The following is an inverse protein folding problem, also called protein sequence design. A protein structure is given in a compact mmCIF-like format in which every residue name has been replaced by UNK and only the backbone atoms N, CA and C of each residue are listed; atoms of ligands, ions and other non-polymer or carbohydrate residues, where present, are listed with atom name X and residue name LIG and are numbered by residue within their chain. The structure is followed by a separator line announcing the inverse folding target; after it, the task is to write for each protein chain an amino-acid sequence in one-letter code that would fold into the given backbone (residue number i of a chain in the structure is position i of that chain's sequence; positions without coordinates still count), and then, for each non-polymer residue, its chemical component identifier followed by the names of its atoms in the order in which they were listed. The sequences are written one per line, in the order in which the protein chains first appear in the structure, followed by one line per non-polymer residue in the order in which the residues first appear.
data_IF_142344250754
#
_entry.id   IF_142344250754
#
_cell.length_a   1.000
_cell.length_b   1.000
_cell.length_c   1.000
_cell.angle_alpha   90.00
_cell.angle_beta   90.00
_cell.angle_gamma   90.00
#
_symmetry.space_group_name_H-M   'P 1'
#
loop_
_entity.id
_entity.type
_entity.pdbx_description
1 polymer ?
#
# COMPACT_ATOMS: atom_id res chain seq x y z
N UNK A 1 13.81 19.00 13.73
CA UNK A 1 13.14 20.15 12.60
C UNK A 1 11.78 20.22 12.52
N UNK A 2 10.90 21.56 12.47
CA UNK A 2 9.83 21.78 12.09
C UNK A 2 8.98 21.03 10.83
N UNK A 3 8.33 20.18 10.41
CA UNK A 3 7.70 19.52 9.55
C UNK A 3 5.99 19.42 9.34
N UNK A 4 5.92 19.94 8.67
CA UNK A 4 4.45 19.66 8.37
C UNK A 4 4.07 18.69 7.46
N UNK A 5 2.87 18.02 7.84
CA UNK A 5 2.01 17.20 7.06
C UNK A 5 0.38 17.96 6.31
N UNK A 6 0.42 17.86 5.17
CA UNK A 6 -0.09 18.64 4.60
C UNK A 6 -1.67 17.71 4.57
N UNK A 7 -3.04 17.93 4.84
CA UNK A 7 -3.93 17.22 5.47
C UNK A 7 -4.70 17.03 3.81
N UNK A 8 -4.50 15.46 3.31
CA UNK A 8 -4.87 15.64 1.78
C UNK A 8 -6.62 15.54 1.87
N UNK A 9 -7.20 16.12 2.27
CA UNK A 9 -8.72 16.77 2.11
C UNK A 9 -9.80 15.90 1.80
N UNK A 10 -9.30 14.67 1.62
CA UNK A 10 -9.93 13.17 1.00
C UNK A 10 -11.53 12.92 1.73
N UNK A 11 -12.24 13.75 2.86
CA UNK A 11 -13.05 13.70 3.92
C UNK A 11 -13.02 12.43 4.72
N UNK A 12 -11.75 11.92 4.76
CA UNK A 12 -11.35 10.78 5.98
C UNK A 12 -10.58 11.38 6.88
N UNK A 13 -11.16 11.48 8.34
CA UNK A 13 -10.39 11.82 9.73
C UNK A 13 -8.95 10.97 9.47
N UNK A 14 -7.85 11.84 10.64
CA UNK A 14 -6.75 11.42 10.42
C UNK A 14 -6.37 11.23 11.95
N UNK A 15 -6.24 10.21 12.72
CA UNK A 15 -5.96 8.69 11.69
C UNK A 15 -7.19 8.32 11.25
N UNK A 16 -7.44 7.62 9.93
CA UNK A 16 -8.46 7.00 9.66
C UNK A 16 -9.13 5.95 10.37
N UNK A 17 -10.41 5.71 10.86
CA UNK A 17 -10.70 4.95 11.70
C UNK A 17 -11.38 3.38 10.72
N UNK A 18 -11.48 3.33 9.51
CA UNK A 18 -11.19 2.21 8.63
C UNK A 18 -10.27 2.37 7.75
N UNK A 19 -10.86 2.32 6.18
CA UNK A 19 -10.49 2.75 5.29
C UNK A 19 -9.73 4.17 5.16
N UNK A 20 -8.38 4.07 4.15
CA UNK A 20 -7.72 5.54 3.80
C UNK A 20 -6.33 5.31 4.37
N UNK A 21 -6.07 4.87 2.53
CA UNK A 21 -4.86 5.09 2.72
C UNK A 21 -3.40 5.73 2.87
N UNK A 22 -4.17 7.00 2.30
CA UNK A 22 -3.15 7.86 2.45
C UNK A 22 -3.16 8.95 3.83
N UNK A 23 -4.89 8.74 4.21
CA UNK A 23 -4.50 8.95 5.61
C UNK A 23 -4.06 8.24 7.14
N UNK A 24 -3.83 7.56 6.56
CA UNK A 24 -3.13 6.13 7.22
C UNK A 24 -0.94 6.57 7.09
N UNK A 25 -1.22 6.74 6.09
CA UNK A 25 0.18 7.28 5.67
C UNK A 25 0.82 8.65 6.06
N UNK A 26 -0.30 10.10 6.12
CA UNK A 26 0.13 10.87 6.87
C UNK A 26 0.03 10.35 8.52
N UNK A 27 -0.38 9.77 8.65
CA UNK A 27 -0.28 9.79 10.81
C UNK A 27 0.44 9.17 10.80
N UNK A 28 0.93 7.51 10.03
CA UNK A 28 2.10 6.95 10.91
C UNK A 28 3.07 7.79 10.42
N UNK A 29 3.50 8.81 9.46
CA UNK A 29 4.88 9.26 8.72
C UNK A 29 4.54 10.63 10.07
N UNK A 30 3.21 11.09 10.87
CA UNK A 30 3.47 12.05 11.97
C UNK A 30 3.84 11.24 13.00
N UNK A 31 3.32 10.14 13.51
CA UNK A 31 4.12 9.62 14.40
C UNK A 31 5.54 9.10 14.87
N UNK A 32 6.05 8.63 13.62
CA UNK A 32 7.20 8.23 13.62
C UNK A 32 8.11 9.26 13.71
N UNK A 33 7.99 10.42 13.04
CA UNK A 33 8.60 11.22 12.90
C UNK A 33 9.01 12.30 14.25
N UNK A 34 7.54 12.33 15.11
CA UNK A 34 7.42 12.49 16.64
C UNK A 34 8.53 12.03 16.97
N UNK A 35 8.15 10.50 17.10
CA UNK A 35 9.16 9.52 17.83
C UNK A 35 10.73 9.73 17.90
N UNK A 36 11.00 10.34 16.00
CA UNK A 36 12.62 10.81 15.86
C UNK A 36 13.33 11.91 16.44
N UNK A 37 12.55 12.95 17.31
CA UNK A 37 12.67 13.68 17.59
C UNK A 37 11.97 15.10 17.16
N UNK A 38 11.22 14.90 15.95
CA UNK A 38 11.19 15.94 15.22
C UNK A 38 9.29 16.79 15.59
N UNK A 39 9.42 18.11 15.27
CA UNK A 39 8.29 18.74 15.44
C UNK A 39 7.24 18.69 14.56
N UNK A 40 6.01 17.79 14.71
CA UNK A 40 4.93 17.52 13.22
C UNK A 40 3.62 18.28 13.37
N UNK A 41 3.41 19.10 12.74
CA UNK A 41 1.69 19.16 12.37
C UNK A 41 1.06 18.31 11.00
N UNK A 42 -0.30 18.86 11.61
CA UNK A 42 -0.72 18.00 10.51
C UNK A 42 -2.08 19.77 10.06
N UNK A 43 -1.53 20.00 9.07
CA UNK A 43 -2.36 21.30 8.63
C UNK A 43 -3.06 21.22 7.26
N UNK A 44 -3.94 22.25 7.08
CA UNK A 44 -4.96 22.72 5.32
C UNK A 44 -3.79 23.36 4.87
N UNK A 45 -3.82 23.18 3.50
CA UNK A 45 -2.63 24.06 2.72
C UNK A 45 -2.86 25.43 2.90
N UNK A 46 -3.58 25.92 2.88
CA UNK A 46 -4.36 27.50 3.36
C UNK A 46 -4.08 27.66 4.24
N UNK A 47 -3.65 27.24 5.32
CA UNK A 47 -3.34 27.27 7.19
C UNK A 47 -1.12 27.61 6.93
N UNK A 48 -0.56 27.32 5.54
CA UNK A 48 0.69 26.95 5.46
C UNK A 48 1.17 28.50 5.33
N UNK A 49 2.33 29.16 5.29
CA UNK A 49 2.93 30.29 5.07
C UNK A 49 4.23 29.89 4.78
N UNK A 50 5.44 30.58 3.98
CA UNK A 50 6.22 30.55 3.26
C UNK A 50 7.04 30.57 5.06
N UNK A 51 8.64 29.90 5.25
CA UNK A 51 8.84 29.68 6.06
C UNK A 51 8.08 29.43 7.55
N UNK A 52 7.50 28.49 7.82
CA UNK A 52 6.88 28.04 8.63
C UNK A 52 7.25 26.94 9.59
N UNK A 53 7.17 26.03 8.36
CA UNK A 53 8.41 25.14 8.45
C UNK A 53 9.38 24.60 7.80
N UNK A 54 10.14 23.52 8.19
CA UNK A 54 11.75 23.26 7.96
C UNK A 54 11.21 22.58 6.48
N UNK A 55 10.28 21.61 6.82
CA UNK A 55 10.08 20.66 5.59
C UNK A 55 8.39 20.48 5.67
N UNK A 56 7.58 20.53 4.37
CA UNK A 56 6.32 20.19 4.20
C UNK A 56 5.94 19.30 2.94
N UNK A 57 5.53 18.34 3.25
CA UNK A 57 5.10 17.26 2.73
C UNK A 57 3.75 17.18 2.66
N UNK A 58 3.49 17.11 0.87
CA UNK A 58 2.18 16.93 0.18
C UNK A 58 1.65 15.92 -0.22
N UNK A 59 0.56 15.25 -0.29
CA UNK A 59 0.47 13.94 -0.49
C UNK A 59 -0.73 13.93 -1.94
N UNK A 60 -1.16 15.02 -2.90
CA UNK A 60 -2.01 15.23 -3.49
C UNK A 60 -1.50 16.52 -4.38
N UNK A 61 -1.46 16.59 -5.34
CA UNK A 61 -0.95 17.19 -6.81
C UNK A 61 -1.79 18.46 -6.42
N UNK A 62 -2.97 18.60 -6.56
CA UNK A 62 -3.42 19.98 -6.68
C UNK A 62 -3.04 20.95 -5.47
N UNK A 63 -3.05 20.14 -4.42
CA UNK A 63 -2.37 20.82 -2.79
C UNK A 63 -0.78 21.28 -3.03
N UNK A 64 -0.65 20.35 -3.47
CA UNK A 64 1.50 20.59 -4.06
C UNK A 64 1.23 21.45 -5.10
N UNK A 65 0.19 22.14 -6.09
CA UNK A 65 0.15 23.03 -7.13
C UNK A 65 -0.03 24.34 -6.43
N UNK A 66 -1.13 24.73 -5.28
CA UNK A 66 -1.75 25.27 -4.37
C UNK A 66 0.01 25.96 -3.54
N UNK A 67 1.01 25.17 -2.67
CA UNK A 67 1.63 25.65 -1.90
C UNK A 67 2.73 26.07 -3.01
N UNK A 68 2.79 25.61 -4.31
CA UNK A 68 3.75 26.37 -5.04
C UNK A 68 2.91 27.63 -5.90
N UNK A 69 2.28 27.81 -6.17
CA UNK A 69 1.22 29.30 -6.01
C UNK A 69 1.96 29.96 -5.10
N UNK A 70 2.08 30.03 -3.84
CA UNK A 70 2.49 30.43 -2.71
C UNK A 70 4.07 31.02 -2.35
N UNK A 71 5.12 30.07 -3.31
CA UNK A 71 6.38 29.95 -3.46
C UNK A 71 7.08 28.92 -2.06
N UNK A 72 5.80 28.05 -1.64
CA UNK A 72 5.91 27.61 -0.57
C UNK A 72 7.12 26.02 -0.71
N UNK A 73 7.95 25.70 -0.60
CA UNK A 73 8.79 24.61 -0.74
C UNK A 73 8.23 23.62 -0.19
N UNK A 74 8.48 22.34 -1.05
CA UNK A 74 7.31 21.42 -0.43
C UNK A 74 8.33 19.72 -1.13
N UNK A 75 8.26 18.55 -0.40
CA UNK A 75 8.10 17.31 -1.30
C UNK A 75 7.14 16.41 -1.78
N UNK A 76 6.51 15.95 -2.62
CA UNK A 76 5.59 15.25 -3.12
C UNK A 76 5.92 14.14 -3.12
N UNK A 77 4.85 13.19 -2.16
CA UNK A 77 4.36 11.91 -2.24
C UNK A 77 3.08 11.27 -3.03
N UNK A 78 3.43 11.25 -4.17
CA UNK A 78 2.25 9.80 -5.09
C UNK A 78 2.10 8.71 -4.29
N UNK A 79 0.74 8.86 -4.63
CA UNK A 79 -0.07 7.73 -3.78
C UNK A 79 -0.78 6.32 -4.84
N UNK A 80 -0.97 7.35 -6.00
CA UNK A 80 -2.06 6.39 -6.96
C UNK A 80 -1.09 5.78 -8.51
N UNK A 81 -1.92 5.27 -8.95
CA UNK A 81 -1.34 4.25 -10.31
C UNK A 81 -2.70 5.33 -11.22
N UNK A 82 -2.72 6.27 -11.25
CA UNK A 82 -4.41 6.67 -12.28
C UNK A 82 -3.45 7.31 -12.99
N UNK A 83 -2.24 8.31 -12.69
CA UNK A 83 -1.69 8.73 -13.68
C UNK A 83 -1.03 7.77 -14.62
N UNK A 84 -0.57 6.47 -14.52
CA UNK A 84 -0.07 5.61 -15.58
C UNK A 84 -1.65 4.75 -16.53
N UNK A 85 -2.40 4.66 -15.63
CA UNK A 85 -3.31 3.98 -15.82
C UNK A 85 -4.24 4.84 -17.25
N UNK A 86 -4.93 6.25 -17.17
CA UNK A 86 -4.88 7.16 -18.16
C UNK A 86 -4.20 7.66 -18.95
N UNK A 87 -2.82 7.51 -18.84
CA UNK A 87 -1.74 7.77 -19.70
C UNK A 87 -1.24 9.38 -19.76
N UNK A 88 -0.38 9.42 -20.63
CA UNK A 88 0.48 10.92 -20.59
C UNK A 88 -0.24 11.34 -20.84
N UNK A 89 -1.23 11.45 -21.61
CA UNK A 89 -2.87 13.38 -22.15
C UNK A 89 -3.18 13.56 -21.37
N UNK A 90 -3.53 12.55 -20.43
CA UNK A 90 -4.64 12.66 -19.21
C UNK A 90 -4.05 14.11 -18.28
N UNK A 91 -5.18 14.78 -17.71
CA UNK A 91 -5.19 15.91 -16.70
C UNK A 91 -4.48 15.48 -15.33
N UNK A 92 -4.90 14.02 -15.26
CA UNK A 92 -4.38 13.58 -13.88
C UNK A 92 -2.84 13.21 -14.12
N UNK A 93 -2.60 12.75 -15.33
CA UNK A 93 -0.60 12.77 -15.57
C UNK A 93 -0.19 14.24 -15.30
N UNK A 94 -0.58 15.08 -16.14
CA UNK A 94 -0.36 16.19 -16.34
C UNK A 94 0.16 17.14 -14.78
N UNK A 95 -1.16 17.01 -13.86
CA UNK A 95 -1.14 17.70 -12.85
C UNK A 95 -0.04 17.20 -12.08
N UNK A 96 0.10 15.80 -12.32
CA UNK A 96 0.96 15.13 -10.82
C UNK A 96 2.21 15.55 -10.99
N UNK A 97 2.57 15.69 -12.88
CA UNK A 97 4.18 15.62 -13.41
C UNK A 97 4.18 17.35 -13.13
N UNK A 98 3.55 18.31 -13.15
CA UNK A 98 3.77 19.51 -12.64
C UNK A 98 3.81 19.38 -11.07
N UNK A 99 2.95 18.96 -10.54
CA UNK A 99 3.31 19.10 -9.57
C UNK A 99 4.88 18.17 -8.49
N UNK A 100 5.05 17.25 -9.61
CA UNK A 100 6.30 16.44 -9.09
C UNK A 100 7.97 17.55 -9.69
N UNK A 101 7.58 18.58 -10.73
CA UNK A 101 8.75 19.55 -11.22
C UNK A 101 8.56 20.24 -10.45
N UNK A 102 8.00 21.44 -9.78
CA UNK A 102 7.88 22.41 -8.76
C UNK A 102 8.44 21.78 -7.29
N UNK A 103 8.61 20.40 -7.19
CA UNK A 103 9.13 19.93 -5.68
C UNK A 103 10.17 19.99 -5.24
N UNK A 104 10.77 19.98 -4.37
CA UNK A 104 12.43 19.83 -3.52
C UNK A 104 12.87 18.75 -4.25
N UNK A 105 11.94 17.44 -4.07
CA UNK A 105 11.64 16.18 -4.81
C UNK A 105 10.58 15.54 -4.59
N UNK A 106 10.26 14.44 -5.64
CA UNK A 106 8.90 13.79 -5.57
C UNK A 106 9.45 12.51 -4.91
N UNK A 107 8.07 11.64 -4.37
CA UNK A 107 8.33 10.49 -3.70
C UNK A 107 7.45 9.29 -4.73
N UNK A 108 7.68 8.37 -5.17
CA UNK A 108 6.42 7.41 -5.68
C UNK A 108 6.96 5.87 -5.44
N UNK A 109 5.69 5.12 -4.83
CA UNK A 109 6.04 3.88 -4.40
C UNK A 109 6.10 2.61 -4.78
N UNK A 110 6.33 2.91 -6.02
CA UNK A 110 6.75 2.05 -7.09
C UNK A 110 7.75 2.39 -8.60
N UNK A 111 9.03 1.73 -8.48
CA UNK A 111 9.51 2.36 -9.37
C UNK A 111 9.44 1.97 -11.11
N UNK A 112 8.60 1.32 -11.97
CA UNK A 112 7.75 1.86 -12.82
C UNK A 112 7.29 3.04 -13.07
N UNK A 113 6.60 3.99 -11.86
CA UNK A 113 6.46 5.44 -11.88
C UNK A 113 7.66 5.90 -11.61
N UNK A 114 9.17 5.82 -11.48
CA UNK A 114 9.87 6.46 -11.73
C UNK A 114 10.20 6.89 -13.17
N UNK A 115 10.33 5.45 -13.97
CA UNK A 115 10.48 4.95 -15.23
C UNK A 115 9.68 6.11 -16.26
N UNK A 116 8.21 5.87 -15.36
CA UNK A 116 7.32 6.74 -16.16
C UNK A 116 6.87 8.55 -16.28
N UNK A 117 7.42 8.80 -15.06
CA UNK A 117 7.44 10.64 -14.70
C UNK A 117 8.42 10.90 -15.63
N UNK A 118 9.99 10.09 -15.65
CA UNK A 118 10.82 10.44 -16.16
C UNK A 118 11.65 11.98 -15.76
N UNK A 119 11.44 12.10 -14.42
CA UNK A 119 11.95 13.72 -13.64
C UNK A 119 13.25 13.22 -12.67
N UNK A 120 14.63 13.63 -13.07
CA UNK A 120 15.30 13.57 -12.51
C UNK A 120 15.52 13.68 -10.71
N UNK A 121 14.39 14.34 -10.50
CA UNK A 121 13.48 14.64 -8.45
C UNK A 121 12.88 13.57 -8.05
N UNK A 122 12.59 12.59 -9.02
CA UNK A 122 11.08 11.73 -8.51
C UNK A 122 12.26 10.33 -8.12
N UNK A 123 11.82 9.95 -6.96
CA UNK A 123 12.66 8.68 -6.30
C UNK A 123 11.93 7.43 -6.17
N UNK A 124 11.84 6.34 -6.20
CA UNK A 124 11.58 5.13 -5.35
C UNK A 124 11.21 5.65 -4.02
N UNK A 125 10.26 5.39 -3.35
CA UNK A 125 10.53 5.40 -1.97
C UNK A 125 8.73 4.61 -1.63
N UNK A 126 9.18 2.98 -0.95
CA UNK A 126 7.88 1.89 -0.37
C UNK A 126 7.27 2.72 0.68
N UNK A 127 5.86 2.17 0.84
CA UNK A 127 5.75 2.55 1.64
C UNK A 127 5.88 1.41 3.56
N UNK A 128 5.43 2.19 4.16
CA UNK A 128 5.97 1.15 5.42
C UNK A 128 5.12 0.55 6.44
N UNK A 129 5.24 -0.26 7.27
CA UNK A 129 4.39 -0.88 8.20
C UNK A 129 4.37 -0.48 9.67
N UNK A 130 3.36 -0.45 10.21
CA UNK A 130 3.68 -0.32 11.87
C UNK A 130 3.37 -1.62 12.51
N UNK A 131 4.79 -2.11 12.67
CA UNK A 131 4.77 -3.45 13.23
C UNK A 131 4.70 -3.46 15.28
N UNK A 132 3.82 -2.72 15.25
CA UNK A 132 3.30 -2.68 16.99
C UNK A 132 2.81 -3.28 16.91
N UNK A 133 1.36 -2.53 15.77
CA UNK A 133 -0.07 -3.11 15.47
C UNK A 133 -0.24 -4.19 14.45
N UNK A 134 0.93 -4.34 13.90
CA UNK A 134 0.77 -5.58 13.11
C UNK A 134 1.73 -6.71 13.26
N UNK A 135 1.78 -7.38 13.73
CA UNK A 135 2.63 -8.44 14.26
C UNK A 135 2.10 -9.91 14.85
N UNK A 136 2.94 -11.19 14.65
CA UNK A 136 2.52 -11.98 15.20
C UNK A 136 1.96 -12.19 16.86
N UNK A 137 0.58 -13.15 16.83
CA UNK A 137 0.17 -13.10 18.06
C UNK A 137 -0.10 -14.44 18.50
N UNK A 138 -0.82 -14.88 19.60
CA UNK A 138 -1.04 -16.09 20.05
C UNK A 138 -2.05 -16.91 19.02
N UNK A 139 -2.77 -16.28 18.05
CA UNK A 139 -4.01 -17.00 17.64
C UNK A 139 -3.16 -18.22 16.72
N UNK A 140 -3.73 -19.37 16.89
CA UNK A 140 -3.62 -20.24 15.88
C UNK A 140 -4.09 -19.90 14.71
N UNK A 141 -3.27 -20.08 13.70
CA UNK A 141 -3.78 -20.25 12.42
C UNK A 141 -4.50 -21.32 11.42
N UNK A 142 -5.28 -20.84 10.69
CA UNK A 142 -6.11 -22.64 10.36
C UNK A 142 -5.03 -22.41 9.17
N UNK A 143 -4.50 -24.02 9.52
CA UNK A 143 -3.29 -24.33 8.48
C UNK A 143 -4.27 -24.34 7.16
N UNK A 144 -2.74 -23.82 5.83
CA UNK A 144 -3.01 -23.88 4.88
C UNK A 144 -4.23 -23.09 4.30
N UNK A 145 -4.44 -21.83 4.90
CA UNK A 145 -5.38 -21.23 4.27
C UNK A 145 -4.83 -19.98 3.74
N UNK A 146 -5.72 -19.35 3.11
CA UNK A 146 -5.70 -18.38 2.00
C UNK A 146 -6.45 -16.65 2.40
N UNK A 147 -5.89 -16.00 2.13
CA UNK A 147 -6.36 -14.29 2.44
C UNK A 147 -5.95 -13.76 1.39
N UNK A 148 -7.01 -12.58 1.08
CA UNK A 148 -7.06 -12.00 0.03
C UNK A 148 -7.76 -10.44 0.79
N UNK A 149 -6.88 -9.49 0.93
CA UNK A 149 -7.42 -8.11 1.23
C UNK A 149 -7.50 -6.83 0.02
N UNK A 150 -8.28 -6.63 -0.61
CA UNK A 150 -8.42 -5.71 -1.45
C UNK A 150 -9.07 -4.74 -1.64
N UNK A 151 -9.33 -3.70 -2.36
CA UNK A 151 -10.55 -3.11 -3.06
C UNK A 151 -10.50 -3.57 -4.42
N UNK A 152 -11.62 -3.81 -4.95
CA UNK A 152 -11.61 -4.13 -6.54
C UNK A 152 -12.39 -3.11 -6.96
N UNK A 153 -13.26 -2.43 -6.24
CA UNK A 153 -14.41 -1.14 -6.69
C UNK A 153 -14.22 -0.17 -7.18
N UNK A 154 -12.54 0.45 -6.58
CA UNK A 154 -12.24 1.61 -7.45
C UNK A 154 -12.53 1.89 -8.43
N UNK A 155 -12.54 3.76 -8.47
CA UNK A 155 -12.04 4.03 -9.88
C UNK A 155 -12.48 3.76 -11.26
N UNK A 156 -13.60 3.83 -11.39
CA UNK A 156 -14.57 3.38 -12.83
C UNK A 156 -13.84 2.32 -13.45
N UNK A 157 -13.18 1.24 -12.42
CA UNK A 157 -13.13 0.11 -13.64
C UNK A 157 -14.16 -0.99 -13.63
N UNK A 158 -15.35 -0.65 -13.56
CA UNK A 158 -16.47 -0.96 -13.54
C UNK A 158 -16.46 -3.07 -13.08
N UNK A 159 -16.58 -3.76 -13.80
CA UNK A 159 -16.76 -5.13 -13.50
C UNK A 159 -14.98 -5.54 -13.54
N UNK A 160 -14.37 -5.00 -13.87
CA UNK A 160 -13.21 -5.42 -14.11
C UNK A 160 -11.94 -6.09 -12.78
N UNK A 161 -12.01 -7.01 -13.07
CA UNK A 161 -10.98 -7.73 -11.70
C UNK A 161 -9.90 -7.76 -11.95
N UNK A 162 -9.77 -6.69 -11.71
CA UNK A 162 -7.98 -5.85 -11.36
C UNK A 162 -7.60 -6.31 -10.16
N UNK A 163 -7.98 -6.36 -8.76
CA UNK A 163 -7.28 -7.38 -7.89
C UNK A 163 -7.25 -8.65 -8.01
N UNK A 164 -7.86 -9.24 -9.09
CA UNK A 164 -7.74 -10.84 -9.10
C UNK A 164 -8.44 -11.78 -8.30
N UNK A 165 -10.01 -11.31 -7.40
CA UNK A 165 -10.79 -12.30 -7.43
C UNK A 165 -10.79 -13.40 -7.71
N UNK A 166 -11.36 -13.47 -9.02
CA UNK A 166 -11.41 -14.54 -9.89
C UNK A 166 -10.46 -15.55 -9.61
N UNK A 167 -9.04 -14.87 -10.09
CA UNK A 167 -8.11 -15.92 -10.23
C UNK A 167 -7.90 -16.74 -8.43
N UNK A 168 -7.77 -15.79 -7.29
CA UNK A 168 -7.85 -16.43 -6.02
C UNK A 168 -8.18 -17.20 -5.85
N UNK A 169 -9.73 -16.66 -6.47
CA UNK A 169 -11.14 -18.63 -6.16
C UNK A 169 -10.89 -19.50 -6.84
N UNK A 170 -10.09 -19.38 -7.84
CA UNK A 170 -9.76 -20.41 -8.55
C UNK A 170 -8.51 -21.26 -8.08
N UNK A 171 -7.56 -20.31 -7.72
CA UNK A 171 -6.12 -21.28 -6.69
C UNK A 171 -7.09 -22.01 -5.32
N UNK A 172 -7.72 -21.12 -4.62
CA UNK A 172 -8.33 -21.97 -3.60
C UNK A 172 -9.16 -23.35 -4.13
N UNK A 173 -9.98 -23.02 -5.42
CA UNK A 173 -10.58 -24.48 -5.46
C UNK A 173 -9.91 -25.25 -5.93
N UNK A 174 -8.54 -25.11 -6.39
CA UNK A 174 -7.91 -25.99 -7.12
C UNK A 174 -7.11 -27.23 -6.43
N UNK A 175 -6.60 -25.70 -4.83
CA UNK A 175 -5.78 -26.25 -4.71
C UNK A 175 -6.74 -26.77 -3.27
N UNK A 176 -7.76 -26.82 -2.99
CA UNK A 176 -8.95 -27.42 -2.18
C UNK A 176 -9.00 -26.91 -0.56
N UNK A 177 -8.10 -25.89 -0.63
CA UNK A 177 -7.66 -24.62 0.67
C UNK A 177 -9.07 -23.66 0.77
N UNK A 178 -9.11 -23.22 2.25
CA UNK A 178 -10.06 -22.20 2.57
C UNK A 178 -9.33 -20.59 2.08
N UNK A 179 -10.00 -20.20 1.57
CA UNK A 179 -9.76 -18.63 1.55
C UNK A 179 -10.93 -17.70 1.99
N UNK A 180 -10.49 -16.70 2.37
CA UNK A 180 -11.20 -15.25 3.06
C UNK A 180 -10.79 -13.92 1.88
N UNK A 181 -11.44 -13.33 1.70
CA UNK A 181 -11.36 -12.33 0.79
C UNK A 181 -12.45 -11.38 1.39
N UNK A 182 -11.62 -10.14 2.29
CA UNK A 182 -11.73 -9.23 3.22
C UNK A 182 -11.85 -7.74 2.12
N UNK A 183 -12.25 -6.69 2.11
CA UNK A 183 -12.25 -5.48 1.60
C UNK A 183 -13.92 -4.55 2.45
N UNK A 184 -13.74 -2.96 1.42
CA UNK A 184 -15.07 -2.14 1.84
C UNK A 184 -16.22 -2.67 1.06
N UNK A 185 -17.37 -2.26 1.13
CA UNK A 185 -18.93 -2.29 0.61
C UNK A 185 -18.86 -2.71 -0.72
N UNK A 186 -17.93 -1.57 -1.81
CA UNK A 186 -18.07 -1.35 -2.84
C UNK A 186 -17.62 -2.70 -3.86
N UNK A 187 -16.85 -4.15 -2.57
CA UNK A 187 -16.47 -5.05 -3.83
C UNK A 187 -17.85 -6.33 -3.63
N UNK A 188 -19.05 -5.64 -3.04
CA UNK A 188 -20.49 -6.55 -3.48
C UNK A 188 -20.71 -6.52 -4.51
N UNK A 189 -20.35 -5.57 -5.29
CA UNK A 189 -21.08 -5.54 -7.09
C UNK A 189 -20.36 -6.34 -7.66
N UNK A 190 -18.80 -6.63 -7.58
CA UNK A 190 -18.23 -7.83 -8.51
C UNK A 190 -18.56 -9.05 -7.72
N UNK A 191 -19.01 -8.97 -6.59
CA UNK A 191 -19.34 -10.47 -5.85
C UNK A 191 -20.81 -11.02 -6.67
N UNK A 192 -21.86 -9.59 -6.77
CA UNK A 192 -23.06 -9.79 -7.37
C UNK A 192 -22.81 -10.33 -8.76
N UNK A 193 -22.22 -9.71 -9.66
CA UNK A 193 -21.96 -10.32 -10.92
C UNK A 193 -21.48 -11.56 -11.21
N UNK A 194 -20.49 -12.30 -9.94
CA UNK A 194 -19.72 -13.50 -9.86
C UNK A 194 -20.39 -14.47 -9.31
N UNK A 195 -21.58 -15.04 -9.40
CA UNK A 195 -22.27 -15.79 -8.18
C UNK A 195 -21.95 -16.88 -8.17
N UNK A 196 -21.10 -17.30 -9.06
CA UNK A 196 -20.56 -19.10 -9.50
C UNK A 196 -19.68 -18.94 -7.91
N UNK A 197 -19.16 -18.31 -7.65
CA UNK A 197 -18.18 -17.95 -6.46
C UNK A 197 -18.59 -18.18 -5.43
N UNK A 198 -19.99 -18.65 -4.92
CA UNK A 198 -20.51 -18.95 -3.63
C UNK A 198 -21.32 -20.36 -3.47
N UNK A 199 -20.69 -21.27 -5.19
CA UNK A 199 -20.43 -22.55 -5.35
C UNK A 199 -19.06 -23.24 -4.50
N UNK A 200 -18.00 -22.31 -4.12
CA UNK A 200 -17.02 -22.90 -3.19
C UNK A 200 -17.14 -22.85 -1.54
N UNK A 201 -17.35 -24.24 -1.09
CA UNK A 201 -18.08 -24.34 0.56
C UNK A 201 -17.17 -23.57 1.54
N UNK A 202 -15.56 -23.43 0.79
CA UNK A 202 -14.44 -23.06 1.61
C UNK A 202 -14.15 -21.31 1.55
N UNK A 203 -15.13 -20.59 0.20
CA UNK A 203 -14.88 -19.01 0.71
C UNK A 203 -15.78 -18.62 1.73
N UNK A 204 -14.96 -17.46 2.40
CA UNK A 204 -15.76 -16.50 3.34
C UNK A 204 -15.40 -15.30 2.63
N UNK A 205 -16.63 -14.46 2.96
CA UNK A 205 -16.10 -12.91 2.53
C UNK A 205 -16.68 -12.41 4.04
N UNK A 206 -15.74 -11.08 4.01
CA UNK A 206 -15.89 -10.19 5.21
C UNK A 206 -15.49 -8.79 4.32
N UNK A 207 -16.89 -8.19 4.55
CA UNK A 207 -17.01 -6.96 4.24
C UNK A 207 -16.85 -5.29 5.38
N UNK A 208 -16.11 -4.51 5.28
CA UNK A 208 -15.75 -3.34 5.85
C UNK A 208 -14.99 -3.76 7.43
N UNK A 209 -14.39 -4.89 7.14
CA UNK A 209 -13.52 -5.65 8.33
C UNK A 209 -13.23 -4.15 9.25
N UNK A 210 -13.21 -3.75 10.40
CA UNK A 210 -12.79 -2.87 11.16
C UNK A 210 -11.27 -3.43 11.97
N UNK A 211 -9.92 -2.17 11.89
CA UNK A 211 -8.67 -2.20 12.56
C UNK A 211 -8.19 -3.73 12.66
N UNK A 212 -9.28 -3.82 14.45
CA UNK A 212 -8.89 -5.38 14.97
C UNK A 212 -9.64 -6.43 14.34
N UNK A 213 -10.36 -6.65 13.26
CA UNK A 213 -10.63 -7.78 12.40
C UNK A 213 -9.78 -7.79 11.35
N UNK A 214 -9.22 -6.82 11.20
CA UNK A 214 -7.88 -6.92 9.88
C UNK A 214 -6.69 -7.61 10.91
N UNK A 215 -6.52 -7.20 11.86
CA UNK A 215 -5.04 -8.12 12.74
C UNK A 215 -5.58 -9.22 12.89
N UNK A 216 -6.70 -9.24 12.90
CA UNK A 216 -7.35 -11.24 13.72
C UNK A 216 -7.37 -11.61 12.27
N UNK A 217 -7.67 -11.26 10.93
CA UNK A 217 -7.52 -11.99 9.66
C UNK A 217 -5.93 -12.43 9.52
N UNK A 218 -5.12 -11.18 9.23
CA UNK A 218 -3.86 -11.49 9.14
C UNK A 218 -3.33 -12.43 10.20
N UNK A 219 -3.84 -12.60 11.49
CA UNK A 219 -3.00 -13.64 12.62
C UNK A 219 -3.89 -15.26 12.16
N UNK A 220 -4.86 -15.42 11.72
CA UNK A 220 -5.52 -16.53 11.47
C UNK A 220 -5.17 -17.60 10.37
N UNK A 221 -4.50 -16.93 9.23
CA UNK A 221 -3.94 -17.12 7.92
C UNK A 221 -2.80 -17.42 7.74
N UNK A 222 -2.83 -18.66 6.62
CA UNK A 222 -1.18 -18.86 6.77
C UNK A 222 -0.92 -18.05 5.44
N UNK A 223 -1.15 -17.83 4.51
CA UNK A 223 -0.82 -17.56 3.51
C UNK A 223 -1.68 -15.81 2.79
N UNK A 224 -0.88 -14.94 2.39
CA UNK A 224 -1.64 -13.40 1.64
C UNK A 224 -1.67 -14.18 0.18
N UNK A 225 -2.08 -13.65 -0.44
CA UNK A 225 -2.69 -14.15 -1.42
C UNK A 225 -2.63 -12.57 -2.43
N UNK A 226 -1.96 -11.98 -3.60
CA UNK A 226 -1.97 -11.24 -3.79
C UNK A 226 -2.50 -10.55 -5.23
N UNK A 227 -2.79 -11.76 -6.46
CA UNK A 227 -3.00 -11.43 -7.82
C UNK A 227 -3.27 -10.41 -8.47
N UNK A 228 -3.00 -9.60 -7.86
CA UNK A 228 -3.38 -7.56 -8.20
C UNK A 228 -2.56 -7.68 -9.96
N UNK A 229 -3.34 -7.09 -10.60
CA UNK A 229 -2.47 -6.30 -12.29
C UNK A 229 -2.07 -5.35 -12.13
N UNK A 230 -2.59 -4.32 -11.22
CA UNK A 230 -1.95 -2.77 -11.31
C UNK A 230 -2.33 -2.26 -10.23
N UNK A 231 -1.13 -1.58 -8.96
CA UNK A 231 -0.97 -1.48 -8.11
C UNK A 231 0.37 0.09 -8.45
N UNK A 232 -0.58 0.64 -7.17
CA UNK A 232 0.34 1.98 -6.94
C UNK A 232 1.41 1.77 -5.95
N UNK A 233 1.51 1.21 -4.96
CA UNK A 233 2.99 0.56 -3.97
C UNK A 233 3.19 -0.87 -4.45
N UNK A 234 4.44 -0.80 -4.54
CA UNK A 234 5.66 -2.33 -4.64
C UNK A 234 6.09 -1.93 -3.50
N UNK A 235 6.25 -2.73 -2.40
CA UNK A 235 5.00 -3.56 -1.43
C UNK A 235 3.79 -2.28 -1.43
N UNK A 236 2.79 -2.80 -1.34
CA UNK A 236 1.77 -2.02 -1.34
C UNK A 236 1.40 -2.67 0.70
N UNK A 237 0.49 -1.69 1.35
CA UNK A 237 0.22 -1.75 2.46
C UNK A 237 -0.58 -2.97 3.31
N UNK A 238 -1.04 -3.78 2.27
CA UNK A 238 -1.52 -4.72 2.72
C UNK A 238 -0.99 -6.07 2.89
N UNK A 239 0.60 -5.90 1.77
CA UNK A 239 1.52 -7.03 1.84
C UNK A 239 2.28 -6.82 2.31
N UNK A 240 3.00 -5.77 3.32
CA UNK A 240 3.39 -5.68 4.59
C UNK A 240 2.83 -5.82 5.73
N UNK A 241 1.52 -5.57 5.93
CA UNK A 241 0.69 -5.67 6.79
C UNK A 241 0.78 -7.19 7.21
N UNK A 242 0.53 -8.01 6.16
CA UNK A 242 0.48 -9.50 5.74
C UNK A 242 2.17 -9.95 6.35
N UNK A 243 3.08 -9.25 5.88
CA UNK A 243 4.38 -9.83 5.89
C UNK A 243 4.96 -9.22 7.81
N UNK A 244 3.70 -8.24 8.51
CA UNK A 244 4.61 -8.13 9.59
C UNK A 244 3.73 -8.96 10.40
N UNK A 245 2.80 -9.55 10.56
CA UNK A 245 2.22 -10.38 10.82
C UNK A 245 2.61 -12.01 10.36
N UNK A 246 3.37 -12.21 9.48
CA UNK A 246 4.16 -13.51 9.30
C UNK A 246 3.92 -14.40 8.26
N UNK A 247 3.19 -13.45 7.23
CA UNK A 247 2.15 -14.23 6.69
C UNK A 247 3.38 -13.95 5.01
N UNK A 248 3.67 -15.69 4.12
CA UNK A 248 4.52 -15.37 3.13
C UNK A 248 3.36 -14.91 2.38
N UNK A 249 3.76 -14.47 0.99
CA UNK A 249 3.11 -13.81 0.03
C UNK A 249 3.48 -14.20 -0.81
N UNK A 250 2.26 -15.02 -1.68
CA UNK A 250 1.65 -15.11 -2.87
C UNK A 250 1.26 -14.10 -3.92
N UNK A 251 2.28 -13.81 -4.90
CA UNK A 251 1.27 -12.69 -5.85
C UNK A 251 2.83 -12.01 -6.53
N UNK A 252 2.61 -11.25 -7.44
CA UNK A 252 3.10 -10.24 -8.09
C UNK A 252 3.52 -8.89 -7.40
N UNK A 253 4.86 -8.42 -7.46
CA UNK A 253 5.44 -7.04 -7.21
C UNK A 253 6.16 -6.82 -8.35
N UNK A 254 6.95 -5.46 -8.50
CA UNK A 254 8.19 -5.23 -9.11
C UNK A 254 9.37 -6.15 -8.63
N UNK A 255 10.61 -6.62 -9.74
CA UNK A 255 11.31 -7.34 -9.46
C UNK A 255 12.56 -6.70 -8.80
N UNK A 256 12.44 -5.41 -8.58
CA UNK A 256 13.32 -4.80 -7.81
C UNK A 256 13.44 -4.46 -6.73
N UNK A 257 11.92 -4.24 -5.87
CA UNK A 257 12.26 -4.81 -4.60
C UNK A 257 12.52 -5.30 -3.91
N UNK A 258 13.06 -4.56 -2.28
CA UNK A 258 13.99 -5.45 -1.56
C UNK A 258 13.14 -6.19 -0.87
N UNK A 259 11.78 -6.90 -0.99
CA UNK A 259 10.87 -7.47 -0.71
C UNK A 259 11.22 -8.85 -0.56
N UNK A 260 11.31 -10.33 0.45
CA UNK A 260 12.37 -11.17 0.50
C UNK A 260 10.80 -11.96 0.54
N UNK A 261 10.06 -12.19 1.51
CA UNK A 261 8.98 -12.86 2.06
C UNK A 261 8.04 -13.32 0.59
N UNK A 262 8.21 -13.13 -0.47
CA UNK A 262 7.05 -13.12 -1.10
C UNK A 262 7.55 -14.41 -2.14
N UNK A 263 6.47 -14.92 -2.90
CA UNK A 263 6.75 -15.98 -4.14
C UNK A 263 6.29 -15.02 -5.47
N UNK A 264 7.21 -14.52 -5.67
CA UNK A 264 6.47 -14.07 -7.28
C UNK A 264 5.86 -14.55 -8.51
N UNK A 265 4.66 -14.69 -8.66
CA UNK A 265 4.13 -15.42 -9.72
C UNK A 265 3.10 -14.39 -10.69
N UNK A 266 3.45 -14.81 -11.86
CA UNK A 266 2.51 -14.19 -12.75
C UNK A 266 1.22 -14.20 -12.68
N UNK A 267 0.21 -13.28 -13.01
CA UNK A 267 -1.53 -13.84 -13.07
C UNK A 267 -1.38 -15.46 -13.82
N UNK A 268 -1.33 -15.90 -13.25
CA UNK A 268 -1.63 -17.70 -14.21
C UNK A 268 -1.78 -18.64 -13.02
N UNK A 269 -2.84 -19.27 -13.30
CA UNK A 269 -3.19 -20.44 -12.37
C UNK A 269 -2.02 -21.28 -12.14
N UNK A 270 -1.73 -21.80 -12.86
CA UNK A 270 -0.88 -23.12 -13.01
C UNK A 270 0.65 -22.44 -12.11
N UNK A 271 1.25 -21.26 -12.19
CA UNK A 271 2.21 -20.43 -11.97
C UNK A 271 1.93 -20.08 -10.30
N UNK A 272 0.72 -20.20 -10.39
CA UNK A 272 0.36 -19.60 -8.68
C UNK A 272 0.00 -20.88 -7.52
N UNK A 273 -0.22 -22.23 -8.31
CA UNK A 273 -0.33 -22.96 -7.99
C UNK A 273 0.90 -23.77 -7.23
N UNK A 274 2.30 -23.73 -8.13
CA UNK A 274 3.29 -24.08 -8.17
C UNK A 274 4.05 -23.11 -7.22
N UNK A 275 3.48 -21.65 -7.11
CA UNK A 275 4.51 -20.74 -5.79
C UNK A 275 3.50 -21.55 -4.62
N UNK A 276 2.46 -21.52 -4.48
CA UNK A 276 1.46 -21.95 -3.49
C UNK A 276 2.30 -23.11 -2.69
N UNK A 277 2.47 -24.28 -3.41
CA UNK A 277 2.87 -25.29 -3.50
C UNK A 277 4.46 -25.52 -1.93
N UNK A 278 5.28 -24.21 -3.44
CA UNK A 278 6.59 -23.95 -2.99
C UNK A 278 6.75 -23.25 -1.36
N UNK A 279 5.57 -22.56 -1.14
CA UNK A 279 5.53 -21.61 0.24
C UNK A 279 5.01 -22.76 0.71
N UNK A 280 4.10 -23.46 1.04
CA UNK A 280 3.85 -24.59 1.96
C UNK A 280 4.46 -25.70 2.17
N UNK A 281 5.54 -25.73 1.16
CA UNK A 281 7.02 -26.89 1.47
C UNK A 281 7.91 -25.97 2.61
N UNK A 282 8.27 -24.63 1.85
CA UNK A 282 9.23 -23.42 2.70
C UNK A 282 8.82 -22.65 3.64
N UNK A 283 7.55 -23.29 4.19
CA UNK A 283 6.44 -22.17 4.84
C UNK A 283 7.29 -21.05 6.11
N UNK A 284 8.40 -21.71 6.79
CA UNK A 284 8.74 -21.22 7.83
C UNK A 284 9.98 -19.94 7.59
N UNK A 285 10.54 -20.44 5.98
CA UNK A 285 11.73 -19.60 5.35
C UNK A 285 10.80 -18.44 5.09
N UNK A 286 9.63 -18.79 3.99
CA UNK A 286 8.72 -17.27 3.77
C UNK A 286 8.78 -17.00 4.67
N UNK A 287 8.18 -17.28 6.01
CA UNK A 287 7.71 -16.62 7.15
C UNK A 287 8.52 -15.73 8.04
N UNK A 288 9.63 -16.38 7.96
CA UNK A 288 11.17 -15.63 8.45
C UNK A 288 10.96 -14.94 7.85
N UNK A 289 11.33 -14.54 6.19
CA UNK A 289 11.71 -13.39 5.86
C UNK A 289 10.73 -12.03 5.41
N UNK A 290 9.60 -12.76 5.51
CA UNK A 290 8.33 -11.86 5.63
C UNK A 290 8.32 -10.73 6.86
N UNK A 291 8.86 -11.18 7.91
CA UNK A 291 8.95 -10.58 9.61
C UNK A 291 10.54 -9.61 8.95
N UNK A 292 11.62 -10.47 8.46
CA UNK A 292 12.61 -9.70 8.41
C UNK A 292 12.30 -8.82 7.41
N UNK A 293 11.87 -8.64 6.33
CA UNK A 293 11.23 -7.37 5.27
C UNK A 293 10.40 -6.27 5.84
N UNK A 294 9.41 -6.61 6.75
CA UNK A 294 8.62 -5.88 7.55
C UNK A 294 9.02 -4.93 8.67
N UNK A 295 10.33 -5.62 9.16
CA UNK A 295 11.04 -5.09 10.38
C UNK A 295 12.25 -3.82 9.65
N UNK A 296 12.39 -3.93 8.23
CA UNK A 296 13.32 -3.24 7.41
C UNK A 296 12.66 -2.24 7.35
N UNK A 297 10.94 -2.41 6.39
CA UNK A 297 9.92 -1.56 5.90
C UNK A 297 9.28 -0.64 7.17
N UNK A 298 9.35 -0.89 8.54
CA UNK A 298 8.96 0.00 9.63
C UNK A 298 8.48 0.96 9.15
N UNK A 299 7.60 1.78 9.92
CA UNK A 299 7.59 3.26 9.76
C UNK A 299 8.45 4.04 9.93
N UNK A 300 8.67 3.89 11.55
CA UNK A 300 10.24 4.33 12.00
C UNK A 300 11.12 4.04 10.76
N UNK A 301 11.78 3.16 10.47
CA UNK A 301 12.80 2.95 9.31
C UNK A 301 12.85 3.88 7.99
N UNK A 302 11.54 3.57 7.55
CA UNK A 302 11.46 4.97 6.36
C UNK A 302 11.32 6.28 6.71
N UNK A 303 10.55 6.98 7.84
CA UNK A 303 10.35 8.12 8.50
C UNK A 303 12.04 8.68 8.39
N UNK A 304 12.83 7.56 9.20
CA UNK A 304 14.45 8.50 9.47
C UNK A 304 14.89 8.68 7.89
N UNK A 305 14.55 7.38 7.15
CA UNK A 305 15.24 7.49 5.32
C UNK A 305 14.53 8.48 4.83
N UNK A 306 13.32 9.07 5.20
CA UNK A 306 12.54 10.27 4.33
C UNK A 306 13.76 11.25 4.95
N UNK A 307 14.07 11.46 6.27
CA UNK A 307 14.47 12.62 6.66
C UNK A 307 15.99 12.90 6.35
N UNK A 308 16.91 11.44 5.85
CA UNK A 308 18.49 11.11 5.30
C UNK A 308 17.90 11.76 3.82
N UNK A 309 17.33 11.52 3.24
CA UNK A 309 16.86 11.79 1.57
C UNK A 309 17.11 13.68 1.42
N UNK A 310 15.81 13.93 2.74
CA UNK A 310 15.40 15.57 2.96
C UNK A 310 16.78 16.09 2.63
N UNK A 311 17.57 15.92 4.01
CA UNK A 311 18.80 16.59 4.24
C UNK A 311 20.17 16.21 2.82
N UNK A 312 19.99 15.37 2.21
CA UNK A 312 20.94 15.01 1.19
C UNK A 312 20.11 16.51 -0.34
N UNK A 313 19.12 16.48 -0.40
CA UNK A 313 18.76 17.50 -1.25
C UNK A 313 19.23 19.15 -0.94
N UNK A 314 19.29 19.55 0.13
CA UNK A 314 19.16 20.58 1.14
C UNK A 314 20.31 21.47 1.47
N UNK A 315 21.24 20.37 1.76
CA UNK A 315 22.66 20.36 1.89
C UNK A 315 23.66 20.77 0.92
#
# INVERSE_FOLDING_TARGET
MKICQVNPGCGIPIPPPTWGAIEKIVWEFTCNLKELGHEVDIKWANEIKKGDYDLVMVHVANLALELADKDIPYIFQHHDHHAYHYGKDSGVYKQNREAMEKSIFSLVPARYLVDYFELPNVHYFSHGVNTDTFKPNDTTPVYHSLLMLANNGLGGYGSYDRKGFELGIKVAMASNLPITIAGPKNNENWFNDNPWIFGYPKLSILTEPSNEQLRQLYNSHTIFLHPSELEAGHPNLTILEAAACGLPILGWIEEETTFHGLWRSPRDLQEMLRGLDTIINEYNDYRKLSLQTAEKLSWLNRSAELINLYERHIG
#
